data_IF_527478596808
#
_entry.id   IF_527478596808
#
_cell.length_a   1.000
_cell.length_b   1.000
_cell.length_c   1.000
_cell.angle_alpha   90.00
_cell.angle_beta   90.00
_cell.angle_gamma   90.00
#
_symmetry.space_group_name_H-M   'P 1'
#
loop_
_entity.id
_entity.type
_entity.pdbx_description
1 polymer ?
#
# COMPACT_ATOMS: atom_id res chain seq x y z
N UNK A 1 19.04 18.31 -38.04
CA UNK A 1 17.85 18.28 -36.94
C UNK A 1 18.65 17.19 -35.27
N UNK A 2 19.13 18.32 -34.50
CA UNK A 2 19.14 17.39 -33.80
C UNK A 2 18.49 16.33 -32.83
N UNK A 3 19.17 15.40 -32.28
CA UNK A 3 18.02 13.58 -31.53
C UNK A 3 18.01 14.86 -30.28
N UNK A 4 16.56 14.39 -30.09
CA UNK A 4 16.18 14.87 -28.16
C UNK A 4 16.92 14.84 -27.80
N UNK A 5 17.66 13.90 -27.25
CA UNK A 5 18.65 13.41 -26.02
C UNK A 5 19.88 14.69 -26.09
N UNK A 6 20.27 15.52 -27.11
CA UNK A 6 21.33 16.45 -27.26
C UNK A 6 20.72 17.92 -26.92
N UNK A 7 19.65 18.18 -27.22
CA UNK A 7 18.45 19.20 -26.97
C UNK A 7 18.16 18.80 -25.18
N UNK A 8 17.67 17.81 -24.88
CA UNK A 8 17.50 17.80 -23.39
C UNK A 8 19.17 17.93 -22.55
N UNK A 9 19.99 17.61 -23.19
CA UNK A 9 21.28 17.91 -22.39
C UNK A 9 22.31 18.86 -22.58
N UNK A 10 21.08 20.70 -23.50
CA UNK A 10 21.77 21.71 -23.64
C UNK A 10 21.78 22.35 -22.53
N UNK A 11 23.05 23.06 -22.07
CA UNK A 11 23.16 24.04 -20.62
C UNK A 11 21.98 24.60 -20.60
N UNK A 12 21.20 24.62 -21.60
CA UNK A 12 20.11 26.10 -21.81
C UNK A 12 18.79 25.10 -20.37
N UNK A 13 18.58 23.73 -21.22
CA UNK A 13 17.76 22.64 -20.21
C UNK A 13 17.94 22.61 -19.42
N UNK A 14 19.33 22.16 -19.18
CA UNK A 14 20.17 21.66 -17.32
C UNK A 14 19.41 23.24 -16.81
N UNK A 15 19.61 24.41 -17.13
CA UNK A 15 19.84 25.31 -16.32
C UNK A 15 18.29 25.93 -16.06
N UNK A 16 17.26 25.50 -17.05
CA UNK A 16 15.30 25.42 -16.63
C UNK A 16 14.98 24.16 -15.85
N UNK A 17 15.79 23.75 -15.86
CA UNK A 17 15.22 22.14 -15.16
C UNK A 17 15.91 22.62 -13.59
N UNK A 18 17.36 23.03 -13.00
CA UNK A 18 17.78 23.28 -12.17
C UNK A 18 16.60 24.45 -11.47
N UNK A 19 16.52 25.73 -12.08
CA UNK A 19 15.32 26.72 -11.63
C UNK A 19 14.23 26.12 -11.54
N UNK A 20 13.42 25.05 -12.31
CA UNK A 20 12.24 24.51 -11.86
C UNK A 20 12.28 23.73 -10.22
N UNK A 21 13.75 23.24 -10.16
CA UNK A 21 13.95 22.15 -9.21
C UNK A 21 14.18 23.21 -8.02
N UNK A 22 14.78 24.19 -8.22
CA UNK A 22 15.31 25.36 -6.98
C UNK A 22 13.49 25.71 -6.41
N UNK A 23 12.63 25.96 -7.32
CA UNK A 23 11.15 26.40 -7.30
C UNK A 23 10.12 25.23 -6.64
N UNK A 24 10.83 24.46 -7.00
CA UNK A 24 10.11 23.50 -6.00
C UNK A 24 10.01 23.47 -4.43
N UNK A 25 9.18 23.41 -4.11
CA UNK A 25 9.59 22.91 -1.92
C UNK A 25 9.50 22.10 -1.98
N UNK A 26 11.14 21.62 -0.86
CA UNK A 26 11.64 20.70 -0.56
C UNK A 26 10.45 19.31 -0.32
N UNK A 27 11.10 18.22 -0.47
CA UNK A 27 10.04 17.14 -0.88
C UNK A 27 9.47 17.10 0.51
N UNK A 28 7.98 17.25 0.61
CA UNK A 28 7.32 17.12 1.85
C UNK A 28 7.29 15.76 2.47
N UNK A 29 7.73 15.47 3.94
CA UNK A 29 7.65 14.04 4.07
C UNK A 29 6.56 14.01 4.40
N UNK A 30 6.02 12.62 4.51
CA UNK A 30 4.55 12.50 5.32
C UNK A 30 4.58 12.46 6.91
N UNK A 31 4.04 13.23 7.52
CA UNK A 31 3.64 12.91 8.97
C UNK A 31 3.81 11.75 9.01
N UNK A 32 4.35 11.58 10.57
CA UNK A 32 4.13 10.11 10.75
C UNK A 32 2.70 9.64 11.65
N UNK A 33 1.91 10.72 12.24
CA UNK A 33 0.88 10.63 12.98
C UNK A 33 -0.22 11.02 11.39
N UNK A 34 -1.29 10.45 11.16
CA UNK A 34 -2.02 11.01 10.74
C UNK A 34 -2.86 12.27 11.22
N UNK A 35 -3.25 12.43 12.55
CA UNK A 35 -3.76 13.54 13.51
C UNK A 35 -3.07 14.48 13.91
N UNK A 36 -1.87 14.91 13.32
CA UNK A 36 -1.67 16.01 13.22
C UNK A 36 -1.54 16.85 12.21
N UNK A 37 -2.18 15.90 11.32
CA UNK A 37 -2.76 16.60 9.45
C UNK A 37 -4.20 17.26 10.00
N UNK A 38 -4.37 18.47 9.46
CA UNK A 38 -5.58 19.17 10.03
C UNK A 38 -6.59 19.65 8.89
N UNK A 39 -5.51 19.64 7.79
CA UNK A 39 -6.21 19.88 6.18
C UNK A 39 -6.22 19.25 5.45
N UNK A 40 -7.83 18.91 5.12
CA UNK A 40 -8.29 17.91 4.18
C UNK A 40 -7.35 17.80 2.50
N UNK A 41 -7.01 18.19 1.80
CA UNK A 41 -6.20 18.36 1.02
C UNK A 41 -4.91 17.70 1.16
N UNK A 42 -3.78 17.97 2.14
CA UNK A 42 -3.04 17.45 2.72
C UNK A 42 -3.27 16.50 2.94
N UNK A 43 -4.73 15.47 3.73
CA UNK A 43 -4.34 14.29 4.15
C UNK A 43 -5.18 13.05 3.04
N UNK A 44 -5.50 14.15 1.64
CA UNK A 44 -5.75 13.08 0.67
C UNK A 44 -4.35 13.30 -0.14
N UNK A 45 -3.73 14.05 -0.13
CA UNK A 45 -2.00 13.75 -1.07
C UNK A 45 -1.59 12.95 0.01
N UNK A 46 -1.41 12.81 1.05
CA UNK A 46 -0.94 11.44 1.54
C UNK A 46 -1.49 10.43 1.34
N UNK A 47 -2.83 10.05 1.50
CA UNK A 47 -3.27 8.93 1.13
C UNK A 47 -2.86 8.63 -0.15
N UNK A 48 -3.09 9.72 -1.15
CA UNK A 48 -2.67 9.32 -2.73
C UNK A 48 -0.95 8.82 -2.90
N UNK A 49 -0.28 9.41 -2.47
CA UNK A 49 0.96 8.63 -2.18
C UNK A 49 1.28 7.59 -1.43
N UNK A 50 0.72 7.12 -0.72
CA UNK A 50 0.52 5.91 -0.25
C UNK A 50 0.28 4.59 -1.21
N UNK A 51 -0.91 5.23 -1.98
CA UNK A 51 -1.53 4.09 -3.05
C UNK A 51 -0.46 3.68 -4.11
N UNK A 52 0.09 4.93 -4.35
CA UNK A 52 1.46 4.80 -5.30
C UNK A 52 2.39 4.08 -5.02
N UNK A 53 2.94 4.14 -3.31
CA UNK A 53 3.71 3.41 -3.11
C UNK A 53 3.39 1.68 -3.14
N UNK A 54 2.47 1.57 -2.77
CA UNK A 54 1.55 -0.08 -2.52
C UNK A 54 1.65 -0.20 -3.86
N UNK A 55 1.28 0.61 -5.31
CA UNK A 55 1.12 -0.23 -6.34
C UNK A 55 2.52 -0.30 -6.78
N UNK A 56 3.41 0.39 -6.61
CA UNK A 56 4.77 -0.31 -6.75
C UNK A 56 5.91 -1.24 -6.43
N UNK A 57 5.44 -1.24 -5.00
CA UNK A 57 5.74 -2.70 -4.16
C UNK A 57 4.55 -3.89 -4.41
N UNK A 58 3.53 -3.81 -4.41
CA UNK A 58 2.73 -4.93 -5.28
C UNK A 58 3.18 -5.09 -6.80
N UNK A 59 3.89 -4.10 -8.17
CA UNK A 59 4.54 -4.55 -9.07
C UNK A 59 5.95 -5.51 -8.98
N UNK A 60 6.66 -5.03 -7.62
CA UNK A 60 7.73 -5.90 -7.34
C UNK A 60 7.68 -7.16 -6.91
N UNK A 61 6.23 -7.24 -5.91
CA UNK A 61 6.25 -8.42 -5.44
C UNK A 61 6.03 -9.66 -6.74
N UNK A 62 5.37 -9.36 -7.59
CA UNK A 62 4.56 -10.29 -8.62
C UNK A 62 5.97 -11.14 -8.92
N UNK A 63 7.04 -10.07 -9.24
CA UNK A 63 8.36 -10.79 -9.51
C UNK A 63 8.82 -12.22 -8.52
N UNK A 64 8.28 -13.87 -9.34
CA UNK A 64 8.98 -14.91 -8.47
C UNK A 64 10.15 -15.08 -8.05
N UNK A 65 11.26 -14.48 -9.67
CA UNK A 65 12.44 -14.12 -9.22
C UNK A 65 13.66 -14.11 -8.27
N UNK A 66 12.53 -13.04 -7.23
CA UNK A 66 12.82 -12.52 -5.84
C UNK A 66 13.20 -13.38 -4.87
N UNK A 67 14.24 -13.82 -4.49
CA UNK A 67 14.39 -14.40 -3.14
C UNK A 67 13.62 -14.09 -2.37
N UNK A 68 13.05 -15.55 -1.43
CA UNK A 68 12.18 -15.31 -0.38
C UNK A 68 12.19 -14.32 0.59
N UNK A 69 13.38 -14.16 1.24
CA UNK A 69 13.22 -13.04 2.34
C UNK A 69 12.82 -11.86 1.76
N UNK A 70 13.27 -11.16 0.62
CA UNK A 70 12.98 -10.13 -0.36
C UNK A 70 10.89 -9.98 -0.85
N UNK A 71 11.11 -11.51 -0.97
CA UNK A 71 9.28 -11.42 -1.03
C UNK A 71 8.68 -11.27 0.36
N UNK A 72 9.17 -11.77 1.19
CA UNK A 72 9.01 -11.15 2.95
C UNK A 72 8.99 -9.97 3.11
N UNK A 73 9.62 -9.79 3.08
CA UNK A 73 10.01 -8.69 3.75
C UNK A 73 9.20 -7.32 2.19
N UNK A 74 9.19 -7.55 1.48
CA UNK A 74 8.17 -6.37 0.69
C UNK A 74 6.47 -7.01 1.12
N UNK A 75 5.88 -7.74 1.28
CA UNK A 75 4.53 -8.42 1.96
C UNK A 75 4.31 -7.18 3.02
N UNK A 76 5.55 -7.47 4.16
CA UNK A 76 5.46 -6.91 4.98
C UNK A 76 5.29 -5.44 5.15
N UNK A 77 6.00 -4.49 4.37
CA UNK A 77 6.14 -2.83 3.69
C UNK A 77 4.55 -3.24 2.87
N UNK A 78 3.96 -3.82 2.34
CA UNK A 78 2.66 -3.75 1.93
C UNK A 78 1.92 -3.74 2.91
N UNK A 79 1.80 -4.29 3.56
CA UNK A 79 0.81 -4.84 4.87
C UNK A 79 0.92 -3.17 5.48
N UNK A 80 2.26 -2.29 5.95
CA UNK A 80 2.46 -1.39 7.08
C UNK A 80 2.03 -0.20 6.03
N UNK A 81 1.92 -0.35 4.77
CA UNK A 81 1.88 0.38 4.04
C UNK A 81 -0.21 0.93 4.07
N UNK A 82 -0.68 -0.24 3.85
CA UNK A 82 -2.59 -1.25 3.62
C UNK A 82 -2.75 -0.04 5.59
N UNK A 83 -1.98 -0.56 6.05
CA UNK A 83 -2.13 0.09 7.76
C UNK A 83 -2.27 1.04 7.73
N UNK A 84 -1.21 1.92 7.32
CA UNK A 84 -1.49 3.53 7.16
C UNK A 84 -2.31 4.42 6.42
N UNK A 85 -2.41 3.60 4.99
CA UNK A 85 -3.80 4.12 4.13
C UNK A 85 -4.58 4.32 4.94
N UNK A 86 -5.37 2.87 5.77
CA UNK A 86 -6.03 3.02 6.67
C UNK A 86 -6.50 4.43 7.93
N UNK A 87 -5.54 4.58 8.65
CA UNK A 87 -5.41 5.64 9.77
C UNK A 87 -5.15 7.29 9.08
N UNK A 88 -4.94 7.20 7.66
CA UNK A 88 -5.60 8.28 6.79
C UNK A 88 -6.56 8.43 6.32
N UNK A 89 -6.91 7.56 5.67
CA UNK A 89 -8.84 7.05 5.58
C UNK A 89 -9.58 7.34 6.64
N UNK A 90 -8.95 6.93 7.64
CA UNK A 90 -10.00 7.30 8.65
C UNK A 90 -9.90 8.86 9.53
N UNK A 91 -8.80 9.90 9.40
CA UNK A 91 -8.26 10.84 9.11
C UNK A 91 -9.02 11.72 8.26
N UNK A 92 -9.29 11.90 7.15
CA UNK A 92 -10.30 12.27 6.24
C UNK A 92 -11.50 12.46 6.51
N UNK A 93 -12.40 11.10 7.23
CA UNK A 93 -13.34 11.11 7.32
C UNK A 93 -13.25 12.31 8.76
N UNK A 94 -12.52 11.53 9.73
CA UNK A 94 -12.61 12.98 10.81
C UNK A 94 -12.50 14.20 10.45
N UNK A 95 -11.85 14.66 9.46
CA UNK A 95 -11.71 16.23 8.71
C UNK A 95 -13.47 16.62 8.02
N UNK A 96 -14.19 15.60 7.78
CA UNK A 96 -15.39 15.86 6.98
C UNK A 96 -15.29 15.15 5.52
N UNK A 97 -14.02 14.47 4.90
CA UNK A 97 -14.43 14.38 3.66
C UNK A 97 -14.78 12.93 3.69
N UNK A 98 -14.82 12.43 2.36
CA UNK A 98 -14.97 11.08 1.85
C UNK A 98 -14.77 10.32 2.09
N UNK A 99 -15.61 9.43 2.78
CA UNK A 99 -15.41 7.83 3.18
C UNK A 99 -15.18 6.59 2.50
N UNK A 100 -13.70 6.52 1.98
CA UNK A 100 -13.01 5.78 1.24
C UNK A 100 -13.20 4.21 1.50
N UNK A 101 -13.30 4.06 3.09
CA UNK A 101 -13.36 2.50 3.35
C UNK A 101 -14.72 1.44 2.66
N UNK A 102 -15.83 2.90 2.36
CA UNK A 102 -17.11 2.14 2.42
C UNK A 102 -17.41 1.97 0.76
N UNK A 103 -16.57 2.75 -0.14
CA UNK A 103 -15.86 2.31 -1.22
C UNK A 103 -14.74 1.50 -2.24
N UNK A 104 -14.19 1.23 -0.62
CA UNK A 104 -12.68 0.21 -1.05
C UNK A 104 -13.44 -1.23 -1.13
N UNK A 105 -13.76 -1.60 -2.67
CA UNK A 105 -14.14 -3.04 -3.18
C UNK A 105 -12.56 -3.29 -2.58
N UNK A 106 -13.21 -4.58 -1.53
CA UNK A 106 -11.78 -5.40 -1.01
C UNK A 106 -10.78 -5.56 -1.86
N UNK A 107 -9.78 -5.06 -1.52
CA UNK A 107 -8.47 -4.50 -2.68
C UNK A 107 -7.89 -6.00 -3.69
N UNK A 108 -9.02 -6.74 -4.49
CA UNK A 108 -8.59 -7.72 -5.25
C UNK A 108 -7.17 -7.00 -6.36
N UNK A 109 -6.54 -7.79 -6.11
CA UNK A 109 -5.28 -7.34 -7.34
C UNK A 109 -5.84 -8.11 -8.04
N UNK A 110 -5.00 -7.93 -9.61
CA UNK A 110 -5.63 -7.97 -11.08
C UNK A 110 -6.05 -9.63 -11.54
N UNK A 111 -5.32 -10.52 -10.06
CA UNK A 111 -6.12 -11.67 -10.43
C UNK A 111 -7.18 -12.34 -9.27
N UNK A 112 -7.62 -11.13 -8.60
CA UNK A 112 -9.04 -11.44 -7.44
C UNK A 112 -8.71 -12.12 -6.50
N UNK A 113 -7.31 -12.48 -6.10
CA UNK A 113 -6.85 -13.25 -5.38
C UNK A 113 -6.74 -12.52 -3.98
N UNK A 114 -7.28 -12.31 -3.19
CA UNK A 114 -6.67 -11.61 -1.72
C UNK A 114 -7.20 -12.88 -0.51
N UNK A 115 -6.04 -13.54 -0.07
CA UNK A 115 -6.41 -14.24 1.35
C UNK A 115 -6.16 -13.01 2.29
N UNK A 116 -6.87 -12.83 3.69
CA UNK A 116 -6.85 -12.29 4.72
C UNK A 116 -6.86 -13.44 5.54
N UNK A 117 -5.36 -13.13 6.08
CA UNK A 117 -5.34 -13.77 7.18
C UNK A 117 -6.38 -12.90 8.21
N UNK A 118 -7.79 -13.80 9.01
CA UNK A 118 -8.33 -13.41 10.05
C UNK A 118 -7.65 -12.53 10.89
N UNK A 119 -7.62 -11.35 10.92
CA UNK A 119 -7.19 -10.51 12.46
C UNK A 119 -7.90 -11.07 13.80
N UNK A 120 -7.46 -11.94 14.60
CA UNK A 120 -8.17 -12.99 15.43
C UNK A 120 -8.21 -11.26 16.53
N UNK A 121 -8.58 -10.53 16.62
CA UNK A 121 -8.80 -9.07 17.16
C UNK A 121 -10.32 -8.48 16.79
N UNK A 122 -10.44 -8.59 15.24
CA UNK A 122 -11.78 -8.35 14.12
C UNK A 122 -11.59 -6.91 13.77
N UNK A 123 -10.70 -6.20 14.53
CA UNK A 123 -10.46 -4.70 14.02
C UNK A 123 -9.47 -4.14 13.05
N UNK A 124 -9.85 -4.14 12.03
CA UNK A 124 -8.97 -3.17 11.27
C UNK A 124 -8.49 -4.59 9.95
N UNK A 125 -7.85 -4.36 8.89
CA UNK A 125 -7.42 -5.06 7.61
C UNK A 125 -6.38 -5.81 8.23
N UNK A 126 -6.46 -7.41 7.74
CA UNK A 126 -5.83 -8.65 8.39
C UNK A 126 -4.78 -8.66 7.48
N UNK A 127 -3.89 -9.20 8.19
CA UNK A 127 -2.45 -9.46 7.34
C UNK A 127 -2.39 -10.09 6.06
N UNK A 128 -2.10 -9.59 4.99
CA UNK A 128 -2.33 -10.12 3.74
C UNK A 128 -1.19 -10.64 2.87
N UNK A 129 -0.95 -11.67 2.31
CA UNK A 129 -0.10 -12.36 0.97
C UNK A 129 -0.04 -11.54 -0.27
N UNK A 130 0.19 -10.87 -1.09
CA UNK A 130 0.62 -10.85 -2.29
C UNK A 130 1.71 -11.36 -3.09
N UNK A 131 1.32 -11.48 -4.42
CA UNK A 131 2.26 -12.06 -5.25
C UNK A 131 2.76 -13.29 -5.17
N UNK A 132 3.50 -13.22 -5.51
CA UNK A 132 4.80 -14.32 -5.27
C UNK A 132 4.96 -14.72 -3.89
N UNK A 133 4.46 -13.14 -3.02
CA UNK A 133 4.63 -13.94 -1.66
C UNK A 133 3.71 -14.98 -0.92
N UNK A 134 2.54 -15.60 -1.63
CA UNK A 134 1.43 -16.58 -1.80
C UNK A 134 2.19 -17.61 -1.80
N UNK A 135 3.35 -17.87 -2.80
CA UNK A 135 4.07 -18.98 -3.16
C UNK A 135 5.28 -19.87 -2.37
N UNK A 136 5.57 -18.70 -1.31
CA UNK A 136 6.51 -19.14 0.07
C UNK A 136 6.10 -20.37 0.47
N UNK A 137 7.18 -21.17 1.17
CA UNK A 137 6.67 -22.24 2.09
C UNK A 137 6.53 -22.00 3.33
N UNK A 138 5.79 -22.80 3.62
CA UNK A 138 4.54 -22.40 5.27
C UNK A 138 3.52 -21.17 4.92
N UNK A 139 3.77 -20.57 3.40
CA UNK A 139 2.49 -19.48 3.22
C UNK A 139 1.80 -20.76 2.18
N UNK A 140 2.01 -21.12 1.18
CA UNK A 140 1.77 -21.84 0.85
C UNK A 140 0.94 -23.42 1.39
N UNK A 141 1.09 -23.49 2.27
CA UNK A 141 0.88 -24.13 3.34
C UNK A 141 -0.91 -24.12 3.82
N UNK A 142 -0.71 -23.13 4.06
CA UNK A 142 -1.93 -22.51 5.05
C UNK A 142 -2.76 -22.27 3.94
N UNK A 143 -2.86 -21.99 2.54
CA UNK A 143 -3.50 -21.97 1.46
C UNK A 143 -4.21 -23.58 0.94
N UNK A 144 -3.40 -24.23 1.26
CA UNK A 144 -3.35 -25.87 0.70
C UNK A 144 -4.61 -26.42 2.12
N UNK A 145 -4.26 -25.97 2.57
CA UNK A 145 -5.22 -26.79 4.44
C UNK A 145 -6.80 -25.97 4.21
N UNK A 146 -7.62 -27.38 3.64
CA UNK A 146 -8.82 -26.71 3.85
C UNK A 146 -9.22 -25.60 5.13
N UNK A 147 -9.98 -24.56 4.84
CA UNK A 147 -10.52 -23.29 6.08
C UNK A 147 -11.26 -24.58 7.11
N UNK A 148 -10.58 -24.22 8.14
CA UNK A 148 -10.89 -24.80 9.74
C UNK A 148 -12.26 -24.38 9.39
N UNK A 149 -13.29 -24.47 9.38
CA UNK A 149 -14.65 -24.11 9.53
C UNK A 149 -14.67 -23.97 11.43
N UNK A 150 -14.33 -22.48 11.38
CA UNK A 150 -14.50 -21.91 13.06
C UNK A 150 -15.95 -22.28 13.60
N UNK A 151 -15.87 -23.36 14.24
CA UNK A 151 -16.46 -23.61 15.05
C UNK A 151 -17.10 -22.83 15.73
N UNK A 152 -17.85 -21.61 15.95
CA UNK A 152 -18.68 -20.80 16.95
C UNK A 152 -18.65 -21.55 17.39
N UNK A 153 -18.21 -21.10 18.93
CA UNK A 153 -18.26 -21.28 20.41
C UNK A 153 -19.80 -20.88 20.43
N UNK A 154 -20.98 -21.71 20.29
CA UNK A 154 -22.17 -21.24 20.88
C UNK A 154 -21.81 -21.42 22.44
N UNK A 155 -22.77 -20.49 23.28
CA UNK A 155 -22.55 -20.43 24.41
C UNK A 155 -23.03 -21.28 25.60
N UNK A 156 -23.69 -22.53 24.72
CA UNK A 156 -24.29 -23.76 25.12
C UNK A 156 -23.93 -25.12 23.98
N UNK A 157 -22.89 -25.60 24.99
CA UNK A 157 -22.31 -26.86 24.57
C UNK A 157 -22.70 -27.77 26.10
N UNK A 158 -23.57 -28.78 25.98
CA UNK A 158 -23.31 -29.12 27.58
C UNK A 158 -22.02 -29.79 27.89
#
# INVERSE_FOLDING_TARGET
MARNEEKAQSMLNRFITMKEEEKKKPKERRPFLASECRDLAEADKWRQQILREIGRKVAEIQNEGLGEHRLRDLNDEINKLIREKSHWERRIVELGGPNYTKHSAKMTDLEGNIVDVPNPGGRGPGYRYFGAAKKLPGVRELFEKPPELRKRRTRYSN
#
